data_IF_790030304408
#
_entry.id   IF_790030304408
#
_cell.length_a   1.000
_cell.length_b   1.000
_cell.length_c   1.000
_cell.angle_alpha   90.00
_cell.angle_beta   90.00
_cell.angle_gamma   90.00
#
_symmetry.space_group_name_H-M   'P 1'
#
loop_
_entity.id
_entity.type
_entity.pdbx_description
1 polymer ?
#
# COMPACT_ATOMS: atom_id res chain seq x y z
N UNK A 1 -71.65 -17.25 5.64
CA UNK A 1 -70.30 -17.29 6.28
C UNK A 1 -68.92 -17.88 6.23
N UNK A 2 -68.29 -16.95 4.94
CA UNK A 2 -67.38 -17.41 4.33
C UNK A 2 -66.23 -16.41 4.84
N UNK A 3 -65.27 -16.32 4.70
CA UNK A 3 -64.11 -15.70 5.98
C UNK A 3 -62.89 -16.01 4.40
N UNK A 4 -62.85 -15.14 3.80
CA UNK A 4 -61.87 -15.40 2.91
C UNK A 4 -60.37 -14.44 3.90
N UNK A 5 -59.63 -15.10 3.83
CA UNK A 5 -57.83 -14.72 4.47
C UNK A 5 -56.91 -14.01 3.25
N UNK A 6 -57.22 -12.97 3.46
CA UNK A 6 -56.23 -12.02 2.66
C UNK A 6 -54.51 -12.68 3.17
N UNK A 7 -54.05 -12.91 2.20
CA UNK A 7 -52.61 -13.66 2.45
C UNK A 7 -52.06 -11.79 1.87
N UNK A 8 -51.59 -11.12 2.80
CA UNK A 8 -50.91 -9.99 2.30
C UNK A 8 -49.29 -10.93 1.99
N UNK A 9 -49.36 -10.66 1.12
CA UNK A 9 -47.39 -11.17 0.39
C UNK A 9 -46.75 -10.26 1.12
N UNK A 10 -46.15 -10.37 2.02
CA UNK A 10 -44.64 -8.88 2.56
C UNK A 10 -43.74 -9.14 1.68
N UNK A 11 -43.64 -7.67 0.68
CA UNK A 11 -42.24 -8.19 -0.08
C UNK A 11 -41.17 -7.12 0.96
N UNK A 12 -40.40 -7.86 1.58
CA UNK A 12 -39.18 -7.50 2.25
C UNK A 12 -38.34 -7.00 1.71
N UNK A 13 -38.30 -5.38 0.97
CA UNK A 13 -37.49 -4.96 0.18
C UNK A 13 -36.31 -5.02 0.91
N UNK A 14 -35.19 -5.53 1.29
CA UNK A 14 -33.87 -5.36 1.52
C UNK A 14 -33.29 -3.92 1.25
N UNK A 15 -33.22 -3.14 2.02
CA UNK A 15 -32.84 -1.72 1.15
C UNK A 15 -31.54 -1.53 1.76
N UNK A 16 -30.56 -1.83 0.12
CA UNK A 16 -29.39 -2.11 0.94
C UNK A 16 -28.63 -0.62 0.88
N UNK A 17 -28.04 0.15 2.17
CA UNK A 17 -27.75 1.11 2.05
C UNK A 17 -26.32 1.61 1.13
N UNK A 18 -26.65 2.47 0.67
CA UNK A 18 -25.98 3.36 -0.65
C UNK A 18 -24.28 3.33 -0.26
N UNK A 19 -23.69 3.22 0.82
CA UNK A 19 -22.28 2.74 0.92
C UNK A 19 -21.96 1.29 0.18
N UNK A 20 -22.87 0.27 0.88
CA UNK A 20 -22.85 -1.20 0.75
C UNK A 20 -22.64 -1.32 -0.71
N UNK A 21 -23.58 -0.82 -1.62
CA UNK A 21 -23.91 -0.78 -3.03
C UNK A 21 -22.63 -0.42 -3.86
N UNK A 22 -21.79 1.11 -3.17
CA UNK A 22 -20.91 1.38 -3.87
C UNK A 22 -19.77 0.99 -3.96
N UNK A 23 -19.40 -0.44 -2.63
CA UNK A 23 -18.74 -0.97 -2.54
C UNK A 23 -18.86 -2.22 -3.28
N UNK A 24 -19.85 -2.64 -3.38
CA UNK A 24 -20.37 -4.09 -4.26
C UNK A 24 -19.62 -4.33 -5.50
N UNK A 25 -20.12 -2.95 -6.16
CA UNK A 25 -19.96 -2.18 -7.21
C UNK A 25 -18.75 -2.13 -7.82
N UNK A 26 -17.61 -1.11 -6.85
CA UNK A 26 -16.30 -1.45 -6.95
C UNK A 26 -15.28 -2.27 -7.07
N UNK A 27 -16.43 -3.56 -6.29
CA UNK A 27 -15.57 -5.04 -6.61
C UNK A 27 -15.88 -5.27 -7.28
N UNK A 28 -16.63 -5.91 -7.77
CA UNK A 28 -17.01 -6.29 -9.51
C UNK A 28 -16.53 -5.91 -10.27
N UNK A 29 -16.32 -4.65 -11.02
CA UNK A 29 -15.77 -3.81 -12.12
C UNK A 29 -14.22 -4.11 -11.64
N UNK A 30 -13.97 -4.24 -10.40
CA UNK A 30 -12.21 -4.54 -10.29
C UNK A 30 -12.25 -5.99 -11.07
N UNK A 31 -13.25 -7.37 -10.44
CA UNK A 31 -12.80 -8.43 -11.14
C UNK A 31 -12.80 -8.53 -12.43
N UNK A 32 -13.99 -7.77 -13.23
CA UNK A 32 -14.36 -7.46 -14.53
C UNK A 32 -12.44 -7.22 -15.21
N UNK A 33 -11.91 -6.04 -14.51
CA UNK A 33 -10.84 -5.46 -15.27
C UNK A 33 -9.64 -6.48 -14.91
N UNK A 34 -9.26 -6.97 -13.77
CA UNK A 34 -8.87 -8.18 -14.09
C UNK A 34 -9.11 -9.30 -14.90
N UNK A 35 -10.20 -9.51 -15.25
CA UNK A 35 -10.67 -10.76 -15.85
C UNK A 35 -10.02 -10.00 -17.81
N UNK A 36 -10.41 -8.66 -18.00
CA UNK A 36 -9.74 -8.34 -18.97
C UNK A 36 -8.38 -8.32 -19.02
N UNK A 37 -7.57 -7.88 -18.48
CA UNK A 37 -6.00 -8.36 -18.03
C UNK A 37 -6.10 -9.36 -18.41
N UNK A 38 -6.40 -10.73 -17.42
CA UNK A 38 -6.11 -12.01 -18.19
C UNK A 38 -6.41 -12.12 -19.63
N UNK A 39 -7.88 -12.12 -19.68
CA UNK A 39 -8.10 -12.12 -21.24
C UNK A 39 -7.53 -11.09 -22.65
N UNK A 40 -6.27 -11.17 -22.21
CA UNK A 40 -5.87 -9.58 -22.99
C UNK A 40 -6.82 -8.76 -23.79
N UNK A 41 -7.90 -8.25 -23.48
CA UNK A 41 -8.74 -7.29 -23.79
C UNK A 41 -8.76 -6.00 -23.18
N UNK A 42 -7.14 -5.11 -23.29
CA UNK A 42 -7.23 -4.08 -22.30
C UNK A 42 -8.35 -2.68 -23.24
N UNK A 43 -8.69 -2.89 -24.14
CA UNK A 43 -9.71 -2.03 -24.39
C UNK A 43 -10.79 -1.84 -23.82
N UNK A 44 -11.00 -2.98 -23.49
CA UNK A 44 -12.57 -2.97 -22.69
C UNK A 44 -12.44 -2.75 -21.15
N UNK A 45 -10.76 -2.44 -21.01
CA UNK A 45 -10.93 -1.35 -19.49
C UNK A 45 -11.11 -0.47 -19.38
N UNK A 46 -10.76 -0.01 -20.44
CA UNK A 46 -11.08 1.79 -20.77
C UNK A 46 -12.59 2.16 -20.50
N UNK A 47 -13.58 1.50 -20.64
CA UNK A 47 -14.88 1.67 -19.88
C UNK A 47 -14.54 2.19 -18.83
N UNK A 48 -13.84 1.35 -17.78
CA UNK A 48 -13.94 1.73 -16.62
C UNK A 48 -13.61 2.75 -15.87
N UNK A 49 -12.32 3.22 -16.39
CA UNK A 49 -11.63 4.09 -16.35
C UNK A 49 -11.98 5.68 -16.35
N UNK A 50 -11.77 6.72 -15.74
CA UNK A 50 -12.21 7.64 -15.62
C UNK A 50 -11.44 8.88 -16.76
N UNK A 51 -12.44 9.27 -17.52
CA UNK A 51 -11.97 9.80 -18.85
C UNK A 51 -10.54 10.72 -19.04
N UNK A 52 -10.29 11.27 -18.13
CA UNK A 52 -8.78 11.96 -17.82
C UNK A 52 -7.50 11.15 -17.87
N UNK A 53 -7.74 9.93 -17.06
CA UNK A 53 -7.02 8.68 -17.15
C UNK A 53 -6.99 7.41 -18.30
N UNK A 54 -7.70 8.01 -19.14
CA UNK A 54 -7.72 7.09 -20.48
C UNK A 54 -7.44 7.67 -21.52
N UNK A 55 -6.39 8.15 -21.56
CA UNK A 55 -5.77 8.66 -22.61
C UNK A 55 -6.08 7.71 -24.02
N UNK A 56 -4.92 7.94 -25.11
CA UNK A 56 -5.24 7.84 -26.37
C UNK A 56 -4.14 6.51 -26.19
N UNK A 57 -2.92 6.31 -25.41
CA UNK A 57 -1.88 5.22 -25.39
C UNK A 57 -2.42 4.51 -23.70
N UNK A 58 -3.62 4.49 -23.24
CA UNK A 58 -4.04 3.97 -22.52
C UNK A 58 -3.92 2.12 -22.33
N UNK A 59 -3.82 1.85 -23.79
CA UNK A 59 -4.36 0.45 -24.11
C UNK A 59 -2.71 -0.19 -24.27
N UNK A 60 -1.79 0.39 -24.84
CA UNK A 60 -0.68 0.44 -24.89
C UNK A 60 0.24 0.55 -23.50
N UNK A 61 -0.09 1.02 -22.85
CA UNK A 61 0.66 1.46 -21.27
C UNK A 61 -0.03 0.04 -20.86
N UNK A 62 -1.36 -0.34 -20.26
CA UNK A 62 -2.18 -0.74 -19.45
C UNK A 62 -1.03 -2.46 -19.99
N UNK A 63 -1.19 -2.71 -21.38
CA UNK A 63 -0.68 -3.89 -22.13
C UNK A 63 0.77 -4.33 -21.64
N UNK A 64 1.51 -3.08 -21.75
CA UNK A 64 3.12 -3.32 -21.28
C UNK A 64 3.06 -3.42 -19.85
N UNK A 65 2.68 -2.17 -19.20
CA UNK A 65 2.42 -2.84 -17.45
C UNK A 65 2.56 -4.17 -17.34
N UNK A 66 0.90 -4.95 -17.85
CA UNK A 66 0.47 -6.34 -17.48
C UNK A 66 1.35 -6.92 -18.21
N UNK A 67 1.90 -7.10 -19.45
CA UNK A 67 3.33 -7.91 -19.81
C UNK A 67 4.60 -7.99 -19.07
N UNK A 68 4.72 -6.94 -18.82
CA UNK A 68 6.01 -6.57 -17.64
C UNK A 68 5.74 -7.24 -16.48
N UNK A 69 4.37 -7.25 -15.66
CA UNK A 69 4.39 -7.98 -14.53
C UNK A 69 4.29 -9.83 -15.01
N UNK A 70 3.43 -10.37 -15.86
CA UNK A 70 3.49 -11.68 -16.14
C UNK A 70 4.91 -12.06 -16.46
N UNK A 71 6.37 -11.22 -17.20
CA UNK A 71 7.47 -11.93 -17.45
C UNK A 71 8.24 -11.58 -15.82
N UNK A 72 7.87 -11.33 -14.95
CA UNK A 72 8.72 -11.09 -13.70
C UNK A 72 7.99 -12.09 -12.25
N UNK A 73 6.24 -12.32 -12.79
CA UNK A 73 5.79 -13.38 -12.11
C UNK A 73 5.23 -14.50 -12.32
N UNK A 74 5.50 -14.52 -13.94
CA UNK A 74 4.81 -16.12 -14.34
C UNK A 74 3.35 -15.73 -14.38
N UNK A 75 3.01 -17.02 -14.71
CA UNK A 75 1.28 -16.61 -15.44
C UNK A 75 0.65 -16.54 -14.20
N UNK A 76 -0.63 -15.48 -14.06
CA UNK A 76 -2.11 -15.81 -13.11
C UNK A 76 -2.29 -16.92 -12.79
N UNK A 77 -2.75 -17.09 -11.25
CA UNK A 77 -3.08 -18.69 -10.66
C UNK A 77 -4.25 -18.74 -10.35
N UNK A 78 -4.53 -17.64 -9.68
CA UNK A 78 -6.01 -17.74 -8.64
C UNK A 78 -6.08 -15.95 -8.32
N UNK A 79 -7.33 -15.85 -7.94
CA UNK A 79 -7.56 -14.53 -7.04
C UNK A 79 -7.48 -15.06 -5.82
N UNK A 80 -6.65 -14.67 -4.99
CA UNK A 80 -6.95 -15.44 -3.22
C UNK A 80 -7.85 -14.40 -1.99
N UNK A 81 -7.62 -13.16 -2.04
CA UNK A 81 -8.33 -12.30 -1.87
C UNK A 81 -8.70 -10.96 -2.34
N UNK A 82 -10.02 -10.65 -2.04
CA UNK A 82 -10.32 -9.32 -1.98
C UNK A 82 -10.40 -8.56 -1.20
N UNK A 83 -10.18 -7.20 -1.31
CA UNK A 83 -10.11 -6.16 -0.22
C UNK A 83 -10.80 -4.82 -0.31
N UNK A 84 -11.62 -4.32 0.53
CA UNK A 84 -12.44 -3.06 0.00
C UNK A 84 -11.58 -1.96 1.02
N UNK A 85 -11.40 -0.65 0.66
CA UNK A 85 -11.18 -0.19 1.89
C UNK A 85 -11.60 1.49 1.38
N UNK A 86 -11.66 2.65 2.28
CA UNK A 86 -12.06 3.32 1.77
C UNK A 86 -11.03 4.99 2.06
N UNK A 87 -10.75 5.96 1.64
CA UNK A 87 -9.71 7.03 1.59
C UNK A 87 -10.31 8.13 1.45
N UNK A 88 -10.34 8.82 2.15
CA UNK A 88 -11.22 10.68 1.96
C UNK A 88 -12.53 9.72 0.81
N UNK A 89 -13.03 10.18 -0.18
CA UNK A 89 -13.56 10.37 -1.13
C UNK A 89 -13.44 9.37 -2.07
N UNK A 90 -12.69 8.48 -1.68
CA UNK A 90 -11.94 7.70 -3.00
C UNK A 90 -11.95 6.50 -2.41
N UNK A 91 -13.24 5.52 -2.97
CA UNK A 91 -13.50 3.73 -3.22
C UNK A 91 -12.31 3.09 -3.38
N UNK A 92 -11.35 2.19 -2.85
CA UNK A 92 -10.15 1.65 -2.88
C UNK A 92 -10.55 -0.28 -3.14
N UNK A 93 -9.96 -1.03 -4.11
CA UNK A 93 -9.90 -2.18 -4.03
C UNK A 93 -9.03 -3.00 -4.77
N UNK A 94 -8.55 -3.78 -3.39
CA UNK A 94 -7.29 -4.56 -3.60
C UNK A 94 -7.85 -6.02 -4.23
N UNK A 95 -7.29 -6.29 -5.24
CA UNK A 95 -7.42 -7.64 -5.95
C UNK A 95 -5.80 -8.65 -5.63
N UNK A 96 -5.84 -9.54 -4.43
CA UNK A 96 -4.28 -10.74 -3.90
C UNK A 96 -4.50 -11.33 -4.75
N UNK A 97 -4.08 -11.70 -5.99
CA UNK A 97 -3.50 -12.89 -6.52
C UNK A 97 -2.38 -13.53 -6.87
N UNK A 98 -2.71 -14.72 -6.63
CA UNK A 98 -1.20 -15.89 -6.70
C UNK A 98 -0.49 -15.77 -8.15
N UNK A 99 0.38 -15.62 -8.64
CA UNK A 99 1.11 -15.83 -9.84
C UNK A 99 2.09 -17.24 -9.21
N UNK A 100 2.47 -18.02 -10.62
CA UNK A 100 3.30 -18.95 -10.37
C UNK A 100 4.82 -18.77 -9.33
N UNK A 101 4.95 -17.03 -9.53
CA UNK A 101 7.00 -17.37 -8.48
C UNK A 101 6.14 -16.20 -7.63
N UNK A 102 5.49 -15.52 -7.40
CA UNK A 102 5.29 -14.30 -6.29
C UNK A 102 3.34 -14.03 -6.01
N UNK A 103 3.03 -14.15 -5.30
CA UNK A 103 2.04 -13.27 -4.99
C UNK A 103 2.10 -11.84 -5.21
N UNK A 104 0.77 -11.00 -5.74
CA UNK A 104 0.82 -9.86 -6.25
C UNK A 104 -0.29 -9.16 -5.87
N UNK A 105 -0.43 -7.92 -5.58
CA UNK A 105 -2.06 -7.38 -5.52
C UNK A 105 -2.01 -6.24 -6.52
N UNK A 106 -3.53 -6.60 -7.13
CA UNK A 106 -3.78 -5.12 -8.09
C UNK A 106 -4.37 -4.74 -7.13
N UNK A 107 -4.22 -3.17 -7.25
CA UNK A 107 -4.91 -1.96 -6.56
C UNK A 107 -5.47 -0.74 -7.53
N UNK A 108 -7.18 -0.87 -7.20
CA UNK A 108 -7.75 -0.15 -8.26
C UNK A 108 -8.58 1.25 -7.30
N UNK A 109 -8.12 2.19 -7.37
CA UNK A 109 -8.78 3.40 -6.68
C UNK A 109 -9.85 4.50 -7.61
N UNK A 110 -11.05 4.53 -7.10
CA UNK A 110 -12.37 4.99 -7.57
C UNK A 110 -12.41 6.17 -7.12
N UNK A 111 -12.95 7.34 -8.25
CA UNK A 111 -13.61 8.55 -7.53
C UNK A 111 -14.83 8.48 -7.06
N UNK A 112 -15.65 9.52 -6.68
CA UNK A 112 -17.38 9.45 -6.60
C UNK A 112 -17.86 8.96 -7.77
N UNK A 113 -17.62 8.48 -8.76
CA UNK A 113 -18.46 8.03 -10.27
C UNK A 113 -18.18 7.03 -10.30
N UNK A 114 -17.81 6.18 -9.19
CA UNK A 114 -17.21 4.97 -9.59
C UNK A 114 -16.31 4.42 -10.99
N UNK A 115 -15.52 5.86 -11.15
CA UNK A 115 -14.72 5.75 -12.28
C UNK A 115 -13.22 5.91 -11.40
N UNK A 116 -12.87 4.18 -12.33
CA UNK A 116 -11.16 4.21 -12.06
C UNK A 116 -10.02 5.20 -12.17
N UNK A 117 -9.39 5.88 -11.37
CA UNK A 117 -8.35 6.72 -11.22
C UNK A 117 -6.97 6.26 -11.46
N UNK A 118 -6.92 5.24 -10.86
CA UNK A 118 -5.21 4.58 -10.06
C UNK A 118 -5.31 3.26 -10.59
N UNK A 119 -4.53 2.44 -11.50
CA UNK A 119 -4.20 1.34 -11.60
C UNK A 119 -3.14 0.72 -11.18
N UNK A 120 -2.89 0.14 -10.12
CA UNK A 120 -1.27 0.40 -9.23
C UNK A 120 -1.23 -1.24 -9.21
N UNK A 121 -0.05 -2.07 -9.47
CA UNK A 121 0.55 -2.77 -9.40
C UNK A 121 1.40 -3.08 -7.64
N UNK A 122 1.00 -3.83 -6.61
CA UNK A 122 1.93 -3.95 -5.76
C UNK A 122 2.41 -5.14 -4.98
N UNK A 123 3.29 -5.51 -4.86
CA UNK A 123 3.85 -6.84 -4.36
C UNK A 123 3.30 -7.08 -3.13
N UNK A 124 3.23 -8.57 -3.07
CA UNK A 124 2.88 -8.96 -1.81
C UNK A 124 3.49 -9.99 -1.05
N UNK A 125 3.67 -9.86 0.31
CA UNK A 125 3.28 -8.98 1.16
C UNK A 125 3.76 -7.65 0.56
N UNK A 126 2.90 -6.14 0.98
CA UNK A 126 3.45 -4.65 0.40
C UNK A 126 4.41 -4.52 1.30
N UNK A 127 5.65 -4.06 1.11
CA UNK A 127 6.74 -3.21 2.00
C UNK A 127 6.48 -1.93 3.03
N UNK A 128 5.05 -1.61 2.77
CA UNK A 128 4.88 -0.43 3.45
C UNK A 128 3.46 -1.10 2.88
N UNK A 129 2.79 -1.36 3.91
CA UNK A 129 1.03 -1.48 4.39
C UNK A 129 0.24 -0.70 3.75
N UNK A 130 -0.14 -1.10 2.53
CA UNK A 130 -0.74 -0.13 1.55
C UNK A 130 -2.29 0.47 2.45
N UNK A 131 -2.32 1.78 2.88
CA UNK A 131 -3.45 2.25 4.16
C UNK A 131 -2.45 2.02 5.69
N UNK A 132 -1.35 1.85 5.93
CA UNK A 132 -0.93 2.46 7.16
C UNK A 132 -0.01 3.79 6.97
N UNK A 133 -0.38 5.10 6.64
CA UNK A 133 -0.07 6.45 7.36
C UNK A 133 -0.14 6.18 8.46
N UNK A 134 -0.10 5.46 9.42
CA UNK A 134 0.13 5.68 10.90
C UNK A 134 1.05 5.26 11.06
N UNK A 135 2.37 4.35 10.34
CA UNK A 135 3.37 3.88 10.26
C UNK A 135 4.67 4.91 10.14
N UNK A 136 4.12 6.06 9.49
CA UNK A 136 5.09 7.07 9.37
C UNK A 136 5.43 7.74 10.53
N UNK A 137 5.10 7.78 11.48
CA UNK A 137 5.18 8.42 12.56
C UNK A 137 5.85 7.67 13.85
N UNK A 138 5.87 6.38 13.17
CA UNK A 138 6.98 5.46 14.18
C UNK A 138 8.33 5.55 12.91
N UNK A 139 8.28 5.70 11.92
CA UNK A 139 9.85 5.96 11.21
C UNK A 139 10.22 7.40 11.18
N UNK A 140 9.61 8.26 11.22
CA UNK A 140 9.97 9.42 11.61
C UNK A 140 10.49 9.48 13.52
N UNK A 141 9.62 8.66 13.96
CA UNK A 141 10.13 8.58 15.21
C UNK A 141 11.56 7.92 15.59
N UNK A 142 11.88 6.72 14.58
CA UNK A 142 13.42 6.51 14.49
C UNK A 142 14.04 7.10 13.93
N UNK A 143 14.04 7.80 13.06
CA UNK A 143 15.01 8.65 12.68
C UNK A 143 15.58 9.80 13.08
N UNK A 144 14.66 10.34 14.18
CA UNK A 144 14.78 11.50 15.37
C UNK A 144 15.95 11.03 15.83
N UNK A 145 15.55 9.93 16.47
CA UNK A 145 15.72 8.97 17.77
C UNK A 145 17.28 8.83 17.25
N UNK A 146 17.43 7.90 15.98
CA UNK A 146 18.66 7.41 15.58
C UNK A 146 19.55 8.90 15.30
N UNK A 147 19.38 9.78 15.22
CA UNK A 147 20.53 11.03 14.60
C UNK A 147 20.95 11.73 15.70
N UNK A 148 19.93 11.81 16.60
CA UNK A 148 20.13 12.30 18.04
C UNK A 148 20.96 11.64 18.96
N UNK A 149 21.16 10.24 18.96
CA UNK A 149 22.13 9.53 19.67
C UNK A 149 23.29 9.67 18.73
N UNK A 150 23.54 10.00 17.31
CA UNK A 150 24.51 9.79 16.48
C UNK A 150 25.09 11.26 16.56
N UNK A 151 24.31 12.22 16.75
CA UNK A 151 24.33 13.67 16.82
C UNK A 151 25.47 13.64 18.27
N UNK A 152 25.24 13.08 19.58
CA UNK A 152 25.62 13.12 20.41
C UNK A 152 26.79 12.70 21.00
N UNK A 153 27.12 11.33 20.25
CA UNK A 153 27.94 10.45 20.24
C UNK A 153 29.10 11.02 19.64
N UNK A 154 28.50 11.53 18.31
CA UNK A 154 29.80 12.06 17.33
C UNK A 154 30.32 13.54 18.10
N UNK A 155 29.82 14.24 18.71
CA UNK A 155 30.09 15.72 19.16
C UNK A 155 30.93 15.48 20.47
N UNK A 156 31.09 14.40 21.02
CA UNK A 156 31.59 13.76 21.89
C UNK A 156 33.10 12.87 21.59
N UNK A 157 32.80 12.14 20.70
CA UNK A 157 34.41 11.40 20.39
C UNK A 157 35.08 12.65 19.42
N UNK A 158 34.26 13.42 18.98
CA UNK A 158 35.25 14.79 18.18
C UNK A 158 35.51 15.57 19.38
N UNK A 159 35.06 15.65 20.68
CA UNK A 159 35.70 16.39 21.68
C UNK A 159 37.04 15.67 22.40
N UNK A 160 36.57 14.81 22.32
CA UNK A 160 37.79 13.67 22.84
C UNK A 160 38.85 13.04 21.74
N UNK A 161 38.97 13.73 20.50
CA UNK A 161 39.68 13.26 19.71
C UNK A 161 39.69 12.36 19.02
N UNK A 162 38.96 10.97 19.58
CA UNK A 162 38.45 9.77 19.41
C UNK A 162 38.37 9.57 17.72
N UNK A 163 39.06 9.66 16.63
CA UNK A 163 39.15 9.15 15.57
C UNK A 163 38.36 7.93 15.14
N UNK A 164 39.14 7.06 15.84
CA UNK A 164 38.00 5.25 15.65
C UNK A 164 36.36 5.55 16.45
N UNK A 165 36.45 6.19 17.03
CA UNK A 165 34.79 6.15 17.91
C UNK A 165 33.98 7.04 16.91
N UNK A 166 34.53 8.07 16.45
CA UNK A 166 34.03 8.97 14.95
C UNK A 166 33.57 8.28 14.20
N UNK A 167 34.59 7.21 13.55
CA UNK A 167 34.43 7.25 12.33
C UNK A 167 33.52 5.29 12.58
N UNK A 168 33.47 5.40 13.99
CA UNK A 168 32.29 3.85 14.37
C UNK A 168 31.38 4.43 14.17
N UNK A 169 31.04 5.20 15.09
CA UNK A 169 29.77 5.79 14.89
C UNK A 169 29.04 6.46 13.87
N UNK A 170 30.04 6.92 12.67
CA UNK A 170 29.21 7.80 11.27
C UNK A 170 29.20 6.63 10.47
N UNK A 171 29.62 5.19 10.23
CA UNK A 171 29.55 4.67 8.95
C UNK A 171 29.12 3.23 9.79
N UNK A 172 28.60 3.11 11.39
CA UNK A 172 27.69 1.98 11.44
C UNK A 172 26.32 1.95 11.44
N UNK A 173 25.51 1.74 11.41
CA UNK A 173 23.90 1.79 11.32
C UNK A 173 23.46 0.79 12.49
N UNK A 174 23.81 1.16 13.61
CA UNK A 174 23.19 0.55 14.91
C UNK A 174 21.89 0.99 16.06
N UNK A 175 21.41 1.75 14.69
CA UNK A 175 20.07 2.61 15.93
C UNK A 175 20.33 3.50 16.93
N UNK A 176 21.51 4.00 17.48
CA UNK A 176 21.67 4.51 18.37
C UNK A 176 22.43 3.70 19.20
N UNK A 177 22.54 2.52 19.59
CA UNK A 177 23.17 1.54 20.35
C UNK A 177 24.66 1.67 20.16
N UNK A 178 25.14 1.56 19.28
CA UNK A 178 26.81 1.70 19.98
C UNK A 178 27.28 3.88 19.93
N UNK A 179 26.60 4.60 20.03
CA UNK A 179 26.83 5.96 20.36
C UNK A 179 25.86 6.29 21.75
N UNK A 180 25.32 5.22 22.53
CA UNK A 180 24.53 4.72 23.62
C UNK A 180 25.94 4.68 24.36
N UNK A 181 26.16 3.22 24.02
CA UNK A 181 27.03 2.62 25.00
C UNK A 181 28.56 3.61 24.95
N UNK A 182 29.11 4.68 24.12
CA UNK A 182 30.01 5.64 23.81
C UNK A 182 29.53 6.67 24.34
N UNK A 183 28.66 7.07 24.91
CA UNK A 183 28.49 8.29 25.57
C UNK A 183 28.07 8.20 27.11
N UNK A 184 27.51 6.47 27.91
CA UNK A 184 28.11 6.45 28.74
C UNK A 184 29.35 5.64 29.27
N UNK A 185 30.04 5.01 28.49
CA UNK A 185 31.52 3.96 29.25
C UNK A 185 32.25 5.34 29.06
N UNK A 186 32.36 6.04 27.93
CA UNK A 186 33.71 6.83 27.69
C UNK A 186 33.27 8.20 28.45
N UNK A 187 34.02 8.65 29.56
CA UNK A 187 34.80 9.59 30.40
C UNK A 187 35.20 11.26 29.10
N UNK A 188 34.76 12.25 29.65
CA UNK A 188 35.47 13.61 28.35
C UNK A 188 37.08 13.55 29.31
N UNK A 189 37.51 13.66 28.34
CA UNK A 189 38.99 13.74 28.67
C UNK A 189 39.35 15.34 30.01
N UNK A 190 39.65 15.18 30.61
CA UNK A 190 40.28 16.38 31.35
C UNK A 190 41.30 17.84 30.64
N UNK A 191 40.19 18.64 30.36
CA UNK A 191 41.42 19.63 30.08
C UNK A 191 42.47 19.98 31.13
N UNK A 192 43.41 19.68 31.17
CA UNK A 192 44.79 19.82 31.73
C UNK A 192 45.87 18.57 31.47
N UNK A 193 46.66 18.36 30.80
CA UNK A 193 47.85 17.86 30.85
C UNK A 193 48.56 18.17 29.27
#
# INVERSE_FOLDING_TARGET
>A
MHRRFLIASLFLFITISAPAQTQTEAIYRSIDFLENLKNENYQANRHYMAPAHADENFEDKLRQSWQYQISQLGNFVSLENTKYDRFRDYDIVYLTSRFEKKNYTLKLVYNKRQEITDVIFIPYPPLIGAGSLNQLWLIIFLIVWELTWKAMGLWKAGKNQQLSWFLAIFILPTFGLLPIVYTLFVREKAEGD
#
